data_IF_789976433977
#
_entry.id   IF_789976433977
#
_cell.length_a   1.000
_cell.length_b   1.000
_cell.length_c   1.000
_cell.angle_alpha   90.00
_cell.angle_beta   90.00
_cell.angle_gamma   90.00
#
_symmetry.space_group_name_H-M   'P 1'
#
loop_
_entity.id
_entity.type
_entity.pdbx_description
1 polymer ?
#
# COMPACT_ATOMS: atom_id res chain seq x y z
N UNK A 1 -0.48 -5.02 14.81
CA UNK A 1 0.06 -4.31 13.39
C UNK A 1 -1.15 -3.74 13.29
N UNK A 2 -1.00 -2.02 12.92
CA UNK A 2 -2.02 -1.41 12.52
C UNK A 2 -1.88 -0.90 10.96
N UNK A 3 -3.06 -0.13 10.49
CA UNK A 3 -3.29 0.40 9.23
C UNK A 3 -2.55 1.96 8.88
N UNK A 4 -2.19 1.75 7.86
CA UNK A 4 -1.02 3.33 7.83
C UNK A 4 -1.76 3.78 6.40
N UNK A 5 -1.34 5.31 5.85
CA UNK A 5 -1.75 5.37 4.57
C UNK A 5 -0.70 6.11 4.00
N UNK A 6 -0.76 5.52 2.57
CA UNK A 6 0.51 6.55 1.90
C UNK A 6 -0.38 7.73 0.95
N UNK A 7 -0.08 8.98 1.09
CA UNK A 7 -0.70 9.89 0.28
C UNK A 7 0.49 10.27 -1.02
N UNK A 8 0.13 11.24 -2.18
CA UNK A 8 1.05 11.87 -3.22
C UNK A 8 2.19 12.41 -2.25
N UNK A 9 3.08 12.19 -3.01
CA UNK A 9 4.25 12.30 -2.55
C UNK A 9 5.01 12.32 -1.21
N UNK A 10 4.92 11.15 -0.75
CA UNK A 10 5.27 10.41 0.48
C UNK A 10 6.19 10.17 0.57
N UNK A 11 7.24 11.01 1.58
CA UNK A 11 8.28 10.32 1.52
C UNK A 11 8.85 8.02 1.28
N UNK A 12 10.15 8.30 1.14
CA UNK A 12 10.31 6.99 0.73
C UNK A 12 10.03 6.41 2.17
N UNK A 13 9.66 5.25 1.62
CA UNK A 13 8.72 4.39 2.89
C UNK A 13 9.11 2.60 2.66
N UNK A 14 10.10 1.63 3.09
CA UNK A 14 9.80 0.03 3.23
C UNK A 14 8.84 -0.46 4.35
N UNK A 15 7.95 -1.06 4.08
CA UNK A 15 7.03 -1.88 5.03
C UNK A 15 6.52 -2.78 4.84
N UNK A 16 6.49 -4.11 5.98
CA UNK A 16 6.35 -5.72 5.71
C UNK A 16 4.45 -5.10 5.99
N UNK A 17 3.57 -5.64 5.53
CA UNK A 17 2.28 -6.38 4.91
C UNK A 17 1.65 -7.21 6.00
N UNK A 18 0.87 -7.48 6.71
CA UNK A 18 0.34 -8.69 7.18
C UNK A 18 -0.99 -8.72 6.25
N UNK A 19 -1.52 -10.22 6.62
CA UNK A 19 -2.91 -10.49 5.77
C UNK A 19 -3.85 -9.30 6.45
N UNK A 20 -4.85 -8.87 5.15
CA UNK A 20 -5.08 -7.69 5.11
C UNK A 20 -5.53 -7.52 3.59
N UNK A 21 -6.25 -5.84 3.61
CA UNK A 21 -7.05 -5.31 2.56
C UNK A 21 -6.27 -3.99 2.36
N UNK A 22 -5.86 -3.96 1.08
CA UNK A 22 -5.19 -2.45 0.76
C UNK A 22 -6.54 -1.93 -0.29
N UNK A 23 -6.85 -0.50 0.43
CA UNK A 23 -7.42 0.17 -0.40
C UNK A 23 -6.79 1.11 -1.27
N UNK A 24 -7.12 1.55 -2.24
CA UNK A 24 -6.69 2.17 -3.53
C UNK A 24 -8.04 3.51 -4.01
N UNK A 25 -7.80 4.51 -3.51
CA UNK A 25 -8.97 5.70 -3.54
C UNK A 25 -8.52 6.40 -4.63
N UNK A 26 -8.58 6.55 -6.12
CA UNK A 26 -8.23 7.59 -7.04
C UNK A 26 -9.68 7.89 -7.95
N UNK A 27 -9.48 9.07 -7.68
CA UNK A 27 -10.74 9.70 -9.01
C UNK A 27 -11.91 9.38 -8.18
N UNK A 28 -12.73 9.65 -7.03
CA UNK A 28 -13.61 9.10 -6.59
C UNK A 28 -14.18 7.27 -6.40
N UNK A 29 -13.17 6.76 -7.20
CA UNK A 29 -12.96 5.50 -7.50
C UNK A 29 -12.29 4.40 -6.20
N UNK A 30 -13.07 3.69 -5.39
CA UNK A 30 -12.34 2.77 -4.42
C UNK A 30 -12.31 1.31 -4.67
N UNK A 31 -10.69 1.11 -5.14
CA UNK A 31 -10.73 -0.31 -5.56
C UNK A 31 -9.72 -1.01 -4.16
N UNK A 32 -10.73 -2.55 -3.68
CA UNK A 32 -9.94 -3.42 -2.55
C UNK A 32 -9.41 -4.48 -3.33
N UNK A 33 -8.15 -4.59 -2.58
CA UNK A 33 -7.26 -5.63 -3.02
C UNK A 33 -6.85 -6.62 -1.38
N UNK A 34 -7.41 -7.76 -1.35
CA UNK A 34 -6.87 -8.89 -0.21
C UNK A 34 -5.50 -8.76 -0.50
N UNK A 35 -4.61 -8.96 0.62
CA UNK A 35 -3.29 -9.51 0.75
C UNK A 35 -3.36 -10.23 1.69
N UNK A 36 -2.53 -11.57 1.27
CA UNK A 36 -1.98 -12.61 2.43
C UNK A 36 -0.97 -12.17 3.23
N UNK A 37 0.07 -11.21 2.81
CA UNK A 37 1.04 -10.77 3.57
C UNK A 37 2.00 -10.11 2.90
N UNK A 38 3.21 -9.97 2.86
CA UNK A 38 4.58 -9.05 1.90
C UNK A 38 5.15 -8.11 2.60
N UNK A 39 5.70 -7.08 1.33
CA UNK A 39 6.16 -6.00 1.53
C UNK A 39 5.91 -5.11 0.63
N UNK A 40 5.86 -3.92 1.14
CA UNK A 40 5.59 -2.56 0.42
C UNK A 40 6.69 -1.48 0.37
N UNK A 41 6.68 -1.51 -0.71
CA UNK A 41 7.93 -0.04 -0.92
C UNK A 41 7.64 1.14 -1.88
N UNK A 42 7.48 2.40 -1.09
CA UNK A 42 7.58 3.95 -1.52
C UNK A 42 8.84 4.53 -2.37
N UNK A 43 8.91 4.67 -3.35
CA UNK A 43 10.11 5.60 -3.74
C UNK A 43 9.55 6.43 -4.76
N UNK A 44 9.70 7.82 -4.54
CA UNK A 44 8.89 9.16 -5.32
C UNK A 44 7.31 9.04 -5.45
N UNK A 45 7.34 8.79 -6.40
CA UNK A 45 5.40 8.95 -6.80
C UNK A 45 5.04 7.10 -6.82
N UNK A 46 6.33 6.54 -6.76
CA UNK A 46 6.11 4.91 -7.19
C UNK A 46 5.65 3.91 -6.04
N UNK A 47 4.90 3.17 -6.24
CA UNK A 47 4.24 2.23 -4.88
C UNK A 47 4.05 0.43 -5.73
N UNK A 48 5.25 -0.25 -4.87
CA UNK A 48 5.66 -1.16 -5.30
C UNK A 48 4.63 -1.86 -4.22
N UNK A 49 4.23 -3.05 -4.83
CA UNK A 49 3.67 -4.07 -3.34
C UNK A 49 4.04 -5.09 -4.04
N UNK A 50 4.66 -6.29 -3.38
CA UNK A 50 5.41 -7.76 -3.30
C UNK A 50 4.21 -8.96 -2.63
N UNK A 51 3.17 -9.13 -3.15
CA UNK A 51 2.57 -10.35 -1.99
C UNK A 51 2.86 -11.95 -2.22
N UNK A 52 2.28 -12.75 -1.45
CA UNK A 52 2.62 -13.48 -1.21
C UNK A 52 1.82 -14.04 -2.00
#
# INVERSE_FOLDING_TARGET
MGDFMILPNHAPLLAVLSKGVIRIEHNGETRLVEVAGGVVEVVGSGIHVCTD
#
